data_IF_469149766206
#
_entry.id   IF_469149766206
#
_cell.length_a   1.000
_cell.length_b   1.000
_cell.length_c   1.000
_cell.angle_alpha   90.00
_cell.angle_beta   90.00
_cell.angle_gamma   90.00
#
_symmetry.space_group_name_H-M   'P 1'
#
loop_
_entity.id
_entity.type
_entity.pdbx_description
1 polymer ?
#
# COMPACT_ATOMS: atom_id res chain seq x y z
N UNK A 1 3.96 -70.39 -46.96
CA UNK A 1 2.45 -69.76 -47.69
C UNK A 1 1.97 -69.04 -46.67
N UNK A 2 2.73 -67.42 -46.56
CA UNK A 2 2.56 -66.28 -47.42
C UNK A 2 3.07 -65.25 -46.66
N UNK A 3 4.33 -64.50 -47.00
CA UNK A 3 4.61 -63.43 -47.80
C UNK A 3 4.38 -62.16 -46.87
N UNK A 4 5.00 -60.86 -46.42
CA UNK A 4 5.11 -59.64 -45.85
C UNK A 4 4.64 -59.08 -47.10
N UNK A 5 4.69 -57.39 -47.57
CA UNK A 5 4.81 -56.45 -46.57
C UNK A 5 4.00 -55.16 -46.27
N UNK A 6 4.26 -54.01 -45.74
CA UNK A 6 3.94 -52.61 -46.06
C UNK A 6 4.28 -51.73 -44.85
N UNK A 7 5.04 -51.32 -44.01
CA UNK A 7 5.49 -50.16 -44.36
C UNK A 7 4.47 -48.79 -43.96
N UNK A 8 4.54 -48.56 -42.92
CA UNK A 8 4.80 -46.89 -42.55
C UNK A 8 5.56 -46.28 -41.85
N UNK A 9 6.55 -45.56 -42.68
CA UNK A 9 7.26 -44.74 -41.80
C UNK A 9 6.58 -42.96 -41.15
N UNK A 10 6.42 -43.04 -39.91
CA UNK A 10 6.37 -41.64 -38.89
C UNK A 10 7.46 -41.96 -38.61
N UNK A 11 8.53 -41.01 -39.20
CA UNK A 11 9.53 -40.59 -38.71
C UNK A 11 9.01 -39.06 -37.84
N UNK A 12 9.49 -39.34 -36.86
CA UNK A 12 9.60 -38.14 -35.90
C UNK A 12 10.76 -37.10 -35.83
N UNK A 13 10.68 -36.25 -37.14
CA UNK A 13 11.24 -35.07 -37.40
C UNK A 13 12.13 -34.62 -36.40
N UNK A 14 13.75 -34.70 -36.04
CA UNK A 14 14.15 -33.73 -35.24
C UNK A 14 14.75 -32.87 -36.19
N UNK A 15 14.79 -31.62 -35.71
CA UNK A 15 15.33 -30.36 -35.90
C UNK A 15 14.05 -29.46 -36.11
N UNK A 16 13.81 -28.36 -35.59
CA UNK A 16 13.86 -27.00 -35.58
C UNK A 16 14.32 -26.29 -34.07
N UNK A 17 15.00 -26.49 -33.25
CA UNK A 17 16.16 -26.10 -32.47
C UNK A 17 16.93 -25.08 -32.75
N UNK A 18 16.55 -23.80 -33.07
CA UNK A 18 17.72 -22.30 -33.96
C UNK A 18 16.35 -21.69 -33.84
N UNK A 19 15.69 -21.30 -32.72
CA UNK A 19 14.38 -19.94 -31.82
C UNK A 19 15.98 -19.68 -30.85
N UNK A 20 15.90 -20.63 -29.63
CA UNK A 20 16.10 -20.38 -28.86
C UNK A 20 17.48 -19.67 -27.59
N UNK A 21 18.51 -19.56 -29.20
CA UNK A 21 20.04 -18.93 -28.39
C UNK A 21 19.50 -17.59 -28.01
N UNK A 22 18.67 -16.69 -28.92
CA UNK A 22 18.95 -15.38 -28.68
C UNK A 22 17.43 -15.10 -27.41
N UNK A 23 16.79 -15.68 -27.41
CA UNK A 23 15.52 -15.28 -25.96
C UNK A 23 16.28 -15.87 -24.83
N UNK A 24 17.00 -16.61 -25.03
CA UNK A 24 17.72 -16.79 -23.55
C UNK A 24 18.47 -16.07 -22.90
N UNK A 25 19.32 -15.39 -24.11
CA UNK A 25 20.11 -14.34 -23.68
C UNK A 25 19.26 -13.06 -22.57
N UNK A 26 18.19 -12.92 -23.88
CA UNK A 26 17.38 -11.79 -23.23
C UNK A 26 16.78 -11.77 -21.95
N UNK A 27 16.27 -13.48 -21.70
CA UNK A 27 15.58 -13.36 -20.07
C UNK A 27 17.12 -13.40 -19.19
N UNK A 28 18.03 -14.32 -19.43
CA UNK A 28 19.39 -14.34 -18.68
C UNK A 28 19.21 -12.40 -18.26
N UNK A 29 19.89 -11.64 -18.90
CA UNK A 29 19.67 -9.82 -19.10
C UNK A 29 18.16 -9.77 -18.18
N UNK A 30 17.16 -10.31 -18.50
CA UNK A 30 15.97 -9.77 -17.71
C UNK A 30 15.95 -10.04 -16.37
N UNK A 31 16.33 -11.35 -16.30
CA UNK A 31 17.18 -11.80 -14.71
C UNK A 31 17.93 -10.85 -13.94
N UNK A 32 19.21 -10.45 -14.47
CA UNK A 32 20.36 -9.48 -13.85
C UNK A 32 19.30 -8.17 -13.62
N UNK A 33 18.73 -7.87 -14.49
CA UNK A 33 17.94 -6.46 -14.36
C UNK A 33 17.36 -6.20 -13.23
N UNK A 34 16.29 -7.50 -13.25
CA UNK A 34 15.30 -7.96 -12.07
C UNK A 34 16.05 -7.87 -10.82
N UNK A 35 17.14 -8.73 -10.41
CA UNK A 35 17.93 -8.87 -8.98
C UNK A 35 18.27 -7.21 -8.93
N UNK A 36 19.35 -6.48 -9.81
CA UNK A 36 19.79 -5.23 -9.70
C UNK A 36 18.67 -4.07 -9.09
N UNK A 37 17.19 -4.37 -9.82
CA UNK A 37 15.91 -3.47 -9.34
C UNK A 37 15.55 -4.06 -8.15
N UNK A 38 15.61 -5.49 -7.50
CA UNK A 38 15.53 -5.56 -6.48
C UNK A 38 16.76 -4.93 -4.85
N UNK A 39 17.81 -5.39 -5.57
CA UNK A 39 18.60 -4.86 -4.44
C UNK A 39 18.28 -3.28 -4.43
N UNK A 40 18.21 -2.54 -4.94
CA UNK A 40 17.98 -0.90 -5.40
C UNK A 40 16.73 -0.93 -4.07
N UNK A 41 15.45 -1.64 -4.55
CA UNK A 41 14.41 -1.15 -3.79
C UNK A 41 14.68 -1.75 -2.15
N UNK A 42 15.78 -2.56 -1.75
CA UNK A 42 15.70 -3.55 -0.31
C UNK A 42 16.74 -2.12 0.01
N UNK A 43 17.39 -2.22 -0.72
CA UNK A 43 18.66 -0.51 -0.06
C UNK A 43 17.44 0.66 -0.31
N UNK A 44 16.56 0.64 -1.11
CA UNK A 44 15.69 2.26 -0.58
C UNK A 44 15.12 1.82 0.53
N UNK A 45 14.30 0.63 0.93
CA UNK A 45 13.68 0.37 2.49
C UNK A 45 14.62 0.44 3.18
N UNK A 46 15.67 -0.33 3.29
CA UNK A 46 17.29 -0.27 4.75
C UNK A 46 17.01 1.33 4.89
N UNK A 47 17.16 2.81 3.82
CA UNK A 47 17.07 3.72 3.94
C UNK A 47 16.26 4.53 4.68
N UNK A 48 15.08 4.21 3.96
CA UNK A 48 13.48 4.58 4.85
C UNK A 48 13.60 4.04 6.12
N UNK A 49 13.70 3.04 6.65
CA UNK A 49 13.74 2.38 7.88
C UNK A 49 15.23 2.70 9.12
N UNK A 50 16.02 2.96 8.62
CA UNK A 50 16.87 4.03 9.34
C UNK A 50 16.71 5.42 9.03
N UNK A 51 16.36 6.04 8.78
CA UNK A 51 15.71 7.34 9.03
C UNK A 51 15.00 7.26 10.40
N UNK A 52 15.84 8.46 11.12
CA UNK A 52 15.56 9.09 12.27
C UNK A 52 13.77 8.94 12.71
N UNK A 53 13.41 8.25 13.89
CA UNK A 53 11.78 8.32 13.74
C UNK A 53 11.39 10.01 13.66
N UNK A 54 10.50 10.15 12.93
CA UNK A 54 9.47 11.44 12.56
C UNK A 54 9.21 12.03 14.12
N UNK A 55 9.61 13.23 14.86
CA UNK A 55 9.15 14.26 15.70
C UNK A 55 7.40 13.52 16.37
N UNK A 56 7.76 12.89 16.99
CA UNK A 56 6.10 12.98 17.41
C UNK A 56 5.14 13.87 17.51
N UNK A 57 4.07 13.88 16.12
CA UNK A 57 3.25 15.09 16.26
C UNK A 57 2.37 15.44 17.62
N UNK A 58 2.02 16.25 18.33
CA UNK A 58 0.75 16.50 18.96
C UNK A 58 -0.17 15.83 19.00
N UNK A 59 -0.28 15.19 20.52
CA UNK A 59 -1.91 14.57 20.30
C UNK A 59 -2.61 14.82 19.92
N UNK A 60 -3.93 15.09 19.14
CA UNK A 60 -4.88 15.52 18.99
C UNK A 60 -5.82 15.86 20.06
N UNK A 61 -6.76 16.58 21.05
CA UNK A 61 -7.74 16.53 21.93
C UNK A 61 -8.52 15.30 21.55
N UNK A 62 -9.17 14.96 22.41
CA UNK A 62 -9.86 13.90 22.48
C UNK A 62 -11.44 14.25 21.86
N UNK A 63 -11.87 13.88 21.00
CA UNK A 63 -12.56 14.25 20.34
C UNK A 63 -14.28 14.25 21.03
N UNK A 64 -14.20 13.08 22.04
CA UNK A 64 -15.38 13.17 22.28
C UNK A 64 -15.16 13.02 24.24
N UNK A 65 -14.45 14.26 24.33
CA UNK A 65 -13.75 15.02 25.60
C UNK A 65 -15.02 15.82 26.00
N UNK A 66 -15.72 15.55 26.86
CA UNK A 66 -17.35 16.60 27.28
C UNK A 66 -16.56 17.72 28.41
N UNK A 67 -17.10 18.91 27.98
CA UNK A 67 -16.05 20.22 28.77
C UNK A 67 -17.60 20.77 29.30
N UNK A 68 -17.14 21.16 30.51
CA UNK A 68 -18.16 21.44 31.36
C UNK A 68 -18.04 23.41 31.34
N UNK A 69 -18.81 23.78 30.19
CA UNK A 69 -18.86 25.47 30.57
C UNK A 69 -19.63 26.63 31.73
N UNK A 70 -18.19 26.78 32.55
CA UNK A 70 -19.12 27.93 33.82
C UNK A 70 -19.89 28.89 33.23
N UNK A 71 -21.24 28.93 33.77
CA UNK A 71 -21.86 30.17 33.10
C UNK A 71 -21.36 31.48 34.21
N UNK A 72 -20.94 31.07 35.77
CA UNK A 72 -20.16 32.31 36.18
C UNK A 72 -21.11 33.63 36.16
N UNK A 73 -20.68 34.76 35.74
CA UNK A 73 -21.41 36.16 36.16
C UNK A 73 -21.77 36.29 34.53
N UNK A 74 -21.92 35.53 33.79
CA UNK A 74 -22.39 35.77 32.71
C UNK A 74 -24.23 36.26 32.45
N UNK A 75 -24.65 36.73 31.71
CA UNK A 75 -26.27 37.24 31.39
C UNK A 75 -26.49 35.91 31.33
N UNK A 76 -27.95 35.36 32.05
CA UNK A 76 -28.93 34.66 32.17
C UNK A 76 -30.12 35.11 31.50
N UNK A 77 -31.11 34.42 30.73
CA UNK A 77 -31.92 34.34 30.29
C UNK A 77 -32.79 33.16 30.75
N UNK A 78 -34.24 33.36 31.45
CA UNK A 78 -34.49 32.71 31.91
C UNK A 78 -34.83 31.66 33.21
N UNK A 79 -35.54 30.56 33.75
CA UNK A 79 -35.44 30.09 35.35
C UNK A 79 -34.28 29.32 35.49
N UNK A 80 -33.35 30.08 36.79
CA UNK A 80 -32.42 29.89 37.30
C UNK A 80 -32.35 27.99 37.66
N UNK A 81 -33.44 27.21 37.65
CA UNK A 81 -33.42 26.00 38.36
C UNK A 81 -34.15 25.23 36.40
N UNK A 82 -33.89 25.46 35.66
CA UNK A 82 -33.96 24.83 34.20
C UNK A 82 -33.25 23.50 34.88
N UNK A 83 -33.71 22.88 34.22
CA UNK A 83 -33.37 21.00 33.82
C UNK A 83 -32.01 21.04 32.78
N UNK A 84 -32.45 21.83 31.60
CA UNK A 84 -30.92 22.03 30.53
C UNK A 84 -30.65 23.52 30.77
N UNK A 85 -29.39 23.31 30.78
CA UNK A 85 -28.83 25.33 30.31
C UNK A 85 -28.06 25.20 29.14
N UNK A 86 -28.61 26.10 28.10
CA UNK A 86 -28.14 26.34 26.81
C UNK A 86 -26.87 27.63 27.06
N UNK A 87 -25.63 26.92 26.46
CA UNK A 87 -24.43 28.60 26.80
C UNK A 87 -24.30 28.86 25.47
N UNK A 88 -24.71 30.08 25.20
CA UNK A 88 -24.32 31.17 23.83
C UNK A 88 -23.19 31.57 23.52
N UNK A 89 -22.47 31.73 22.73
CA UNK A 89 -21.04 32.52 22.46
C UNK A 89 -21.50 33.33 20.96
N UNK A 90 -21.82 34.70 21.22
CA UNK A 90 -21.94 35.50 20.22
C UNK A 90 -20.48 36.57 19.99
N UNK A 91 -20.45 37.16 18.90
CA UNK A 91 -19.93 38.75 18.96
C UNK A 91 -20.54 39.19 17.88
N UNK A 92 -20.64 40.81 18.22
CA UNK A 92 -21.02 41.87 17.69
C UNK A 92 -20.21 42.95 17.19
N UNK A 93 -19.58 42.84 15.57
CA UNK A 93 -18.91 43.69 15.36
C UNK A 93 -19.88 45.49 14.94
#
# INVERSE_FOLDING_TARGET
>A
MRLKPVVSVVGVAALAACQGGSDIEELKKGQKDILAKLDGLDKAVQQVKAAAPAAARPQMPDPNKVYNIPVADSFVRGPKTAKVTIVEFSDFQ
#
